data_IF_704964219035
#
_entry.id   IF_704964219035
#
_cell.length_a   1.000
_cell.length_b   1.000
_cell.length_c   1.000
_cell.angle_alpha   90.00
_cell.angle_beta   90.00
_cell.angle_gamma   90.00
#
_symmetry.space_group_name_H-M   'P 1'
#
loop_
_entity.id
_entity.type
_entity.pdbx_description
1 polymer ?
#
# COMPACT_ATOMS: atom_id res chain seq x y z
N UNK A 1 14.70 -4.66 19.92
CA UNK A 1 14.20 -2.99 20.66
C UNK A 1 13.83 -2.56 19.25
N UNK A 2 14.59 -1.47 18.00
CA UNK A 2 13.95 -0.90 17.16
C UNK A 2 12.84 -1.63 16.41
N UNK A 3 12.81 -2.63 15.99
CA UNK A 3 11.92 -3.74 15.28
C UNK A 3 11.34 -4.01 16.02
N UNK A 4 10.87 -4.54 17.53
CA UNK A 4 9.65 -5.13 18.64
C UNK A 4 8.78 -3.20 18.57
N UNK A 5 9.65 -2.39 18.65
CA UNK A 5 8.72 -1.19 19.20
C UNK A 5 7.91 -0.57 17.89
N UNK A 6 8.34 -0.70 16.49
CA UNK A 6 7.42 -0.46 15.28
C UNK A 6 6.65 -1.64 15.26
N UNK A 7 6.68 -2.88 15.16
CA UNK A 7 5.64 -3.62 15.39
C UNK A 7 4.60 -3.53 16.48
N UNK A 8 5.13 -2.91 18.07
CA UNK A 8 4.00 -2.18 18.72
C UNK A 8 3.07 -1.47 18.04
N UNK A 9 3.94 -0.19 17.72
CA UNK A 9 3.09 0.70 17.37
C UNK A 9 2.40 0.70 16.19
N UNK A 10 2.37 -0.20 15.13
CA UNK A 10 1.73 -0.84 14.20
C UNK A 10 0.10 -1.71 14.42
N UNK A 11 0.62 -2.33 15.97
CA UNK A 11 -0.61 -2.83 16.44
C UNK A 11 -1.22 -1.62 17.38
N UNK A 12 -0.92 -0.86 17.77
CA UNK A 12 -1.92 0.36 18.56
C UNK A 12 -2.71 1.02 17.62
N UNK A 13 -1.64 1.38 15.68
CA UNK A 13 -2.51 1.67 15.04
C UNK A 13 -3.77 1.20 14.54
N UNK A 14 -3.61 -0.02 14.76
CA UNK A 14 -5.03 -1.09 14.35
C UNK A 14 -5.68 -1.14 15.43
N UNK A 15 -5.07 -1.44 16.77
CA UNK A 15 -6.71 -1.27 17.80
C UNK A 15 -7.38 -0.11 18.28
N UNK A 16 -6.34 0.91 18.08
CA UNK A 16 -7.02 2.29 18.79
C UNK A 16 -7.53 2.94 17.35
N UNK A 17 -8.85 3.50 17.34
CA UNK A 17 -9.67 3.95 16.31
C UNK A 17 -9.16 5.34 15.84
N UNK A 18 -9.30 5.91 16.91
CA UNK A 18 -9.31 8.08 17.20
C UNK A 18 -7.71 7.69 17.20
N UNK A 19 -6.87 8.98 16.46
CA UNK A 19 -5.26 9.65 16.82
C UNK A 19 -5.26 10.13 18.11
N UNK A 20 -5.93 10.56 18.78
CA UNK A 20 -6.20 10.97 20.68
C UNK A 20 -5.68 9.81 21.49
N UNK A 21 -7.12 8.64 20.79
CA UNK A 21 -6.69 6.66 21.83
C UNK A 21 -5.38 6.38 21.25
N UNK A 22 -4.45 6.61 20.13
CA UNK A 22 -3.37 6.08 19.48
C UNK A 22 -2.36 7.42 20.48
N UNK A 23 -2.69 8.44 20.28
CA UNK A 23 -1.26 9.25 21.07
C UNK A 23 -1.17 8.98 22.51
N UNK A 24 -2.13 8.81 23.01
CA UNK A 24 -2.77 8.24 24.37
C UNK A 24 -1.88 6.86 24.56
N UNK A 25 -2.10 5.94 24.05
CA UNK A 25 -1.41 4.43 23.63
C UNK A 25 -0.25 4.62 24.02
N UNK A 26 0.96 5.51 22.85
CA UNK A 26 1.94 5.68 22.71
C UNK A 26 2.68 6.17 23.76
N UNK A 27 2.05 7.56 24.46
CA UNK A 27 2.28 7.99 25.49
C UNK A 27 3.09 7.34 26.59
N UNK A 28 1.50 6.18 27.13
CA UNK A 28 1.67 5.23 28.33
C UNK A 28 2.93 4.54 27.91
N UNK A 29 3.15 3.87 26.41
CA UNK A 29 3.98 2.93 25.96
C UNK A 29 5.57 3.38 26.34
N UNK A 30 5.49 4.59 26.10
CA UNK A 30 6.51 5.23 26.04
C UNK A 30 7.12 5.44 27.74
N UNK A 31 6.49 6.15 28.55
CA UNK A 31 6.19 6.64 29.90
C UNK A 31 6.90 4.56 30.63
N UNK A 32 6.37 3.61 30.15
CA UNK A 32 6.45 2.21 30.97
C UNK A 32 8.10 1.72 30.69
N UNK A 33 8.37 2.11 29.24
CA UNK A 33 9.83 2.10 28.81
C UNK A 33 10.72 2.83 29.01
N UNK A 34 10.41 3.99 29.36
CA UNK A 34 11.39 4.72 29.97
C UNK A 34 11.36 4.03 31.97
N UNK A 35 10.31 3.94 32.12
CA UNK A 35 10.77 3.48 33.90
C UNK A 35 10.50 1.71 34.03
N UNK A 36 11.31 1.04 33.18
CA UNK A 36 11.22 -0.60 33.27
C UNK A 36 11.27 -0.71 34.33
N UNK A 37 12.21 -0.25 35.48
CA UNK A 37 13.00 -0.99 36.76
C UNK A 37 11.56 -0.41 37.43
N UNK A 38 10.88 0.34 37.59
CA UNK A 38 9.55 0.39 38.22
C UNK A 38 8.60 -1.19 38.01
N UNK A 39 8.22 -0.65 36.47
CA UNK A 39 7.31 -2.22 35.85
C UNK A 39 7.95 -3.21 36.21
N UNK A 40 8.88 -3.94 35.86
CA UNK A 40 9.76 -4.98 36.57
C UNK A 40 9.07 -5.91 37.79
N UNK A 41 8.52 -5.17 38.77
CA UNK A 41 8.11 -5.57 40.03
C UNK A 41 6.85 -6.17 39.97
N UNK A 42 5.72 -5.11 38.61
CA UNK A 42 4.47 -6.20 38.10
C UNK A 42 4.76 -7.82 37.98
N UNK A 43 4.23 -8.75 38.86
CA UNK A 43 3.70 -9.67 38.67
C UNK A 43 2.54 -10.29 37.28
N UNK A 44 3.48 -11.32 36.24
CA UNK A 44 3.21 -11.48 34.87
C UNK A 44 1.67 -12.09 35.42
N UNK A 45 1.38 -13.12 36.33
CA UNK A 45 0.40 -13.58 36.47
C UNK A 45 -0.83 -12.52 37.15
N UNK A 46 -0.71 -11.81 37.66
CA UNK A 46 -1.41 -10.47 37.86
C UNK A 46 -1.87 -9.83 36.78
N UNK A 47 -0.76 -9.41 35.87
CA UNK A 47 -1.38 -8.65 34.55
C UNK A 47 -2.41 -9.67 34.00
N UNK A 48 -1.69 -11.35 34.07
CA UNK A 48 -2.80 -12.04 32.91
C UNK A 48 -3.78 -12.21 33.35
N UNK A 49 -3.71 -12.16 35.24
CA UNK A 49 -5.67 -12.44 35.51
C UNK A 49 -6.28 -10.87 35.60
N UNK A 50 -5.85 -9.81 35.32
CA UNK A 50 -6.42 -8.27 34.58
C UNK A 50 -6.95 -8.57 33.90
N UNK A 51 -5.74 -8.98 32.50
CA UNK A 51 -6.26 -9.47 30.98
C UNK A 51 -7.47 -10.15 30.76
N UNK A 52 -6.92 -11.15 31.56
CA UNK A 52 -8.62 -12.43 31.63
C UNK A 52 -9.98 -11.71 31.73
N UNK A 53 -10.26 -10.89 33.08
CA UNK A 53 -11.20 -10.62 33.87
C UNK A 53 -11.52 -9.44 32.76
N UNK A 54 -10.45 -8.74 32.20
CA UNK A 54 -11.46 -7.16 31.31
C UNK A 54 -12.07 -8.29 29.63
N UNK A 55 -10.84 -9.46 29.12
CA UNK A 55 -10.86 -10.07 27.41
C UNK A 55 -12.39 -11.04 27.67
N UNK A 56 -12.36 -11.62 29.02
CA UNK A 56 -13.33 -12.59 29.02
C UNK A 56 -12.60 -14.39 28.72
N UNK A 57 -13.78 -15.21 28.59
CA UNK A 57 -13.58 -16.52 27.67
C UNK A 57 -13.31 -16.60 26.21
N UNK A 58 -13.45 -15.14 25.45
CA UNK A 58 -13.27 -15.40 23.88
C UNK A 58 -11.82 -15.76 23.57
N UNK A 59 -12.01 -16.88 22.78
CA UNK A 59 -11.05 -17.50 22.10
C UNK A 59 -10.51 -16.56 21.20
N UNK A 60 -11.12 -15.79 20.44
CA UNK A 60 -10.75 -15.04 19.29
C UNK A 60 -9.88 -14.14 20.16
N UNK A 61 -10.27 -13.50 20.90
CA UNK A 61 -9.64 -12.26 21.82
C UNK A 61 -8.42 -12.31 22.17
N UNK A 62 -8.05 -13.70 22.99
CA UNK A 62 -6.95 -14.47 23.40
C UNK A 62 -5.97 -14.95 22.49
N UNK A 63 -6.61 -15.06 21.34
CA UNK A 63 -5.72 -15.61 20.14
C UNK A 63 -5.08 -14.72 19.86
N UNK A 64 -5.78 -13.29 19.71
CA UNK A 64 -4.96 -12.18 18.54
C UNK A 64 -4.21 -11.41 19.53
N UNK A 65 -4.42 -11.48 21.24
CA UNK A 65 -3.34 -10.93 21.96
C UNK A 65 -2.30 -11.71 21.56
N UNK A 66 -2.33 -12.98 22.02
CA UNK A 66 -0.93 -14.04 21.79
C UNK A 66 -0.31 -14.06 20.08
N UNK A 67 -1.03 -13.86 19.29
CA UNK A 67 -0.69 -13.66 18.07
C UNK A 67 0.42 -12.11 17.97
N UNK A 68 -0.47 -11.01 18.83
CA UNK A 68 0.62 -9.73 18.80
C UNK A 68 1.72 -9.90 19.75
N UNK A 69 1.68 -10.52 20.76
CA UNK A 69 3.42 -11.04 21.54
C UNK A 69 3.96 -11.76 20.27
N UNK A 70 4.02 -12.86 19.72
CA UNK A 70 4.65 -13.83 18.70
C UNK A 70 5.27 -12.47 18.32
N UNK A 71 4.35 -11.79 17.44
CA UNK A 71 4.73 -11.02 16.43
C UNK A 71 5.61 -9.98 16.63
N UNK A 72 5.37 -9.91 18.11
CA UNK A 72 6.94 -8.77 18.58
C UNK A 72 8.21 -9.63 19.44
N UNK A 73 7.82 -10.86 19.82
CA UNK A 73 9.01 -11.70 20.13
C UNK A 73 9.67 -12.53 18.36
N UNK A 74 9.13 -12.34 17.34
CA UNK A 74 9.72 -12.95 16.14
C UNK A 74 10.10 -11.56 15.75
N UNK A 75 9.96 -10.32 15.78
CA UNK A 75 10.42 -8.93 15.79
C UNK A 75 12.15 -9.21 15.28
N UNK A 76 12.72 -9.10 16.21
CA UNK A 76 14.16 -9.39 16.32
C UNK A 76 15.53 -10.57 15.53
N UNK A 77 14.47 -11.66 15.38
CA UNK A 77 14.99 -12.99 15.15
C UNK A 77 15.35 -13.69 16.31
N UNK A 78 15.41 -13.63 17.20
CA UNK A 78 16.22 -14.11 18.16
C UNK A 78 15.14 -15.60 19.06
N UNK A 79 14.01 -15.52 18.61
CA UNK A 79 13.04 -16.13 19.55
C UNK A 79 13.38 -17.43 19.78
N UNK A 80 14.33 -18.51 19.42
CA UNK A 80 14.97 -19.38 19.56
C UNK A 80 15.94 -19.79 20.51
N UNK A 81 16.76 -18.65 21.22
CA UNK A 81 17.50 -18.75 22.17
C UNK A 81 17.24 -19.29 23.37
N UNK A 82 17.50 -20.87 23.05
CA UNK A 82 16.84 -21.68 24.73
C UNK A 82 17.40 -21.22 26.10
N UNK A 83 17.17 -21.26 27.15
CA UNK A 83 17.22 -20.39 27.92
C UNK A 83 16.16 -20.08 29.15
N UNK A 84 16.37 -19.93 30.61
CA UNK A 84 15.02 -20.24 31.57
C UNK A 84 14.06 -18.84 31.48
N UNK A 85 14.63 -17.86 30.38
CA UNK A 85 14.38 -16.45 30.60
C UNK A 85 13.98 -15.84 28.79
N UNK A 86 13.93 -16.90 28.11
CA UNK A 86 13.67 -17.19 26.45
C UNK A 86 11.88 -16.40 26.63
N UNK A 87 11.92 -15.46 25.53
CA UNK A 87 10.36 -15.17 25.12
C UNK A 87 9.56 -15.97 24.74
N UNK A 88 10.22 -17.25 24.20
CA UNK A 88 9.36 -18.75 24.15
C UNK A 88 8.73 -19.15 25.36
N UNK A 89 9.03 -19.08 26.81
CA UNK A 89 9.06 -19.04 28.45
C UNK A 89 7.88 -18.28 28.98
N UNK A 90 8.20 -16.98 28.48
CA UNK A 90 7.33 -15.76 29.01
C UNK A 90 6.15 -15.85 28.18
N UNK A 91 5.77 -16.06 26.61
CA UNK A 91 4.81 -16.64 25.68
C UNK A 91 4.28 -17.78 26.30
N UNK A 92 4.93 -18.80 26.51
CA UNK A 92 4.09 -20.02 27.17
C UNK A 92 3.82 -19.60 28.64
N UNK A 93 4.18 -18.82 29.76
CA UNK A 93 3.61 -18.65 30.71
C UNK A 93 2.24 -17.92 30.74
N UNK A 94 2.39 -16.85 29.51
CA UNK A 94 0.95 -15.84 29.50
C UNK A 94 -0.32 -16.82 28.40
N UNK A 95 -0.08 -18.10 27.99
CA UNK A 95 -0.96 -18.76 27.33
C UNK A 95 -1.69 -20.13 28.21
N UNK A 96 -0.40 -20.20 29.08
CA UNK A 96 -1.21 -21.04 30.19
C UNK A 96 -1.81 -20.09 31.54
N UNK A 97 -1.48 -18.79 31.59
CA UNK A 97 -2.89 -18.25 32.50
C UNK A 97 -3.85 -17.94 31.71
N UNK A 98 -3.70 -17.52 30.34
CA UNK A 98 -5.03 -16.96 29.16
C UNK A 98 -6.10 -18.51 29.35
N UNK A 99 -5.69 -19.40 29.75
CA UNK A 99 -6.53 -20.77 29.57
C UNK A 99 -6.40 -21.28 28.13
N UNK A 100 -5.34 -20.81 27.33
CA UNK A 100 -5.69 -21.77 26.16
C UNK A 100 -4.67 -22.89 25.85
N UNK A 101 -5.39 -23.97 25.13
CA UNK A 101 -4.79 -24.93 25.36
C UNK A 101 -3.54 -25.42 24.88
N UNK A 102 -2.61 -26.22 24.71
CA UNK A 102 -1.12 -26.39 24.33
C UNK A 102 -1.55 -26.81 22.64
N UNK A 103 -2.36 -27.30 22.88
CA UNK A 103 -2.81 -27.36 21.33
C UNK A 103 -2.79 -26.34 19.90
N UNK A 104 -4.20 -25.71 20.70
CA UNK A 104 -4.39 -24.42 20.05
C UNK A 104 -3.14 -23.52 19.96
N UNK A 105 -2.17 -23.31 21.44
CA UNK A 105 -1.05 -22.72 21.18
C UNK A 105 0.19 -22.92 19.97
N UNK A 106 -0.01 -24.68 19.66
CA UNK A 106 0.83 -25.27 19.02
C UNK A 106 0.40 -24.37 17.53
N UNK A 107 -0.58 -24.49 17.20
CA UNK A 107 -1.35 -24.47 15.66
C UNK A 107 -1.37 -22.62 15.50
N UNK A 108 -1.21 -21.87 16.80
CA UNK A 108 -0.55 -20.43 16.22
C UNK A 108 0.74 -20.05 16.21
N UNK A 109 1.64 -20.94 17.22
CA UNK A 109 2.77 -20.82 16.74
C UNK A 109 3.99 -21.47 15.56
N UNK A 110 2.87 -22.83 15.07
CA UNK A 110 3.16 -23.29 13.55
C UNK A 110 2.99 -22.23 12.23
N UNK A 111 1.75 -21.73 12.22
CA UNK A 111 1.54 -20.78 11.84
C UNK A 111 2.41 -19.51 11.56
N UNK A 112 2.63 -19.21 12.73
CA UNK A 112 3.71 -17.70 12.88
C UNK A 112 4.87 -18.28 12.31
N UNK A 113 5.60 -19.66 13.07
CA UNK A 113 6.90 -19.54 12.51
C UNK A 113 6.94 -20.44 10.74
N UNK A 114 6.27 -20.91 10.17
CA UNK A 114 5.50 -20.75 8.91
C UNK A 114 6.24 -19.54 8.07
N UNK A 115 5.27 -18.32 8.61
CA UNK A 115 5.19 -16.99 7.99
C UNK A 115 6.74 -16.42 7.85
N UNK A 116 7.02 -16.72 9.66
CA UNK A 116 8.75 -15.67 9.70
C UNK A 116 9.33 -16.83 8.57
N UNK A 117 9.85 -18.13 8.80
CA UNK A 117 10.80 -19.07 8.13
C UNK A 117 10.92 -18.54 6.45
N UNK A 118 9.81 -18.28 6.00
CA UNK A 118 9.34 -17.96 4.51
C UNK A 118 9.85 -16.08 4.30
N UNK A 119 9.82 -15.22 5.36
CA UNK A 119 10.46 -13.78 5.14
C UNK A 119 11.93 -14.03 5.34
N UNK A 120 12.28 -15.41 6.45
CA UNK A 120 14.04 -15.10 6.43
C UNK A 120 14.26 -15.94 5.25
N UNK A 121 13.99 -16.33 4.22
CA UNK A 121 14.37 -17.06 2.94
C UNK A 121 14.17 -15.92 1.94
N UNK A 122 13.58 -14.93 2.15
CA UNK A 122 13.30 -13.94 1.36
C UNK A 122 14.84 -12.60 1.49
N UNK A 123 15.04 -12.39 2.60
CA UNK A 123 16.22 -11.38 3.42
C UNK A 123 17.26 -12.20 3.07
N UNK A 124 17.63 -13.38 2.87
CA UNK A 124 18.89 -14.35 3.00
C UNK A 124 19.25 -14.24 1.22
N UNK A 125 18.17 -14.27 0.19
CA UNK A 125 18.62 -13.90 -0.67
C UNK A 125 18.89 -12.98 -1.26
N UNK A 126 18.98 -11.52 -0.06
CA UNK A 126 19.04 -10.28 -0.59
C UNK A 126 20.69 -9.60 -0.36
N UNK A 127 21.21 -10.67 0.33
CA UNK A 127 22.34 -10.15 0.05
C UNK A 127 23.63 -10.30 -0.65
N UNK A 128 23.01 -10.99 -1.35
CA UNK A 128 24.73 -11.28 -2.95
C UNK A 128 24.43 -10.29 -3.79
N UNK A 129 23.62 -9.81 -3.88
CA UNK A 129 23.62 -8.76 -5.11
C UNK A 129 23.82 -6.98 -4.81
N UNK A 130 24.77 -7.18 -3.98
CA UNK A 130 25.11 -5.38 -4.38
C UNK A 130 26.96 -5.65 -4.46
N UNK A 131 27.43 -5.58 -6.22
CA UNK A 131 28.36 -5.30 -6.54
C UNK A 131 28.18 -5.94 -8.34
N UNK A 132 27.74 -5.51 -8.75
CA UNK A 132 28.05 -4.64 -10.37
C UNK A 132 26.65 -4.29 -10.93
N UNK A 133 26.79 -2.90 -10.80
CA UNK A 133 26.11 -2.07 -12.04
C UNK A 133 26.95 -2.59 -13.26
N UNK A 134 26.15 -2.38 -14.50
CA UNK A 134 26.44 -2.19 -15.94
C UNK A 134 26.40 -3.66 -16.30
N UNK A 135 25.31 -4.08 -17.29
CA UNK A 135 25.48 -4.13 -18.20
C UNK A 135 23.64 -4.72 -18.37
N UNK A 136 23.51 -4.30 -19.89
CA UNK A 136 22.47 -4.45 -20.61
C UNK A 136 21.51 -5.69 -20.29
N UNK A 137 20.08 -5.97 -20.31
CA UNK A 137 19.56 -6.86 -20.84
C UNK A 137 18.39 -7.28 -19.75
N UNK A 138 17.11 -7.63 -20.35
CA UNK A 138 16.05 -9.18 -20.35
C UNK A 138 15.31 -9.56 -19.33
N UNK A 139 14.38 -8.93 -18.74
CA UNK A 139 13.21 -9.71 -18.77
C UNK A 139 13.50 -11.12 -18.01
N UNK A 140 13.26 -11.14 -16.51
CA UNK A 140 12.30 -11.85 -15.96
C UNK A 140 12.82 -11.56 -14.44
N UNK A 141 11.75 -10.59 -13.49
CA UNK A 141 11.51 -10.93 -12.44
C UNK A 141 10.45 -11.48 -12.18
N UNK A 142 10.70 -12.68 -11.62
CA UNK A 142 9.63 -13.44 -11.21
C UNK A 142 8.31 -12.35 -10.76
N UNK A 143 7.05 -12.28 -11.51
CA UNK A 143 6.05 -11.49 -10.78
C UNK A 143 5.24 -12.35 -9.55
N UNK A 144 5.58 -11.67 -8.70
CA UNK A 144 4.19 -12.01 -7.14
C UNK A 144 2.96 -11.73 -7.40
N UNK A 145 2.40 -12.11 -6.36
CA UNK A 145 0.87 -12.38 -6.74
C UNK A 145 0.04 -10.71 -6.15
N UNK A 146 1.05 -9.76 -5.79
CA UNK A 146 0.88 -8.79 -5.22
C UNK A 146 1.14 -7.91 -6.63
N UNK A 147 2.17 -8.23 -7.70
CA UNK A 147 2.99 -7.20 -9.08
C UNK A 147 1.57 -7.91 -10.20
N UNK A 148 1.34 -9.41 -9.76
CA UNK A 148 -0.10 -9.28 -10.31
C UNK A 148 -1.63 -8.64 -10.72
N UNK A 149 -1.78 -8.45 -9.34
CA UNK A 149 -2.92 -7.61 -9.03
C UNK A 149 -2.36 -6.31 -9.84
N UNK A 150 -1.52 -6.03 -9.71
CA UNK A 150 -0.97 -4.39 -10.03
C UNK A 150 -1.07 -4.23 -11.80
N UNK A 151 -0.76 -5.61 -12.26
CA UNK A 151 -0.58 -5.60 -13.87
C UNK A 151 -2.21 -5.91 -14.26
N UNK A 152 -2.59 -6.42 -13.85
CA UNK A 152 -4.29 -6.57 -13.59
C UNK A 152 -5.16 -5.23 -13.63
N UNK A 153 -5.35 -4.91 -12.48
CA UNK A 153 -5.64 -3.52 -12.47
C UNK A 153 -5.06 -2.52 -13.58
N UNK A 154 -4.47 -2.42 -14.27
CA UNK A 154 -3.77 -1.51 -15.27
C UNK A 154 -3.90 -2.23 -16.47
N UNK A 155 -4.40 -3.40 -16.82
CA UNK A 155 -4.98 -3.73 -17.63
C UNK A 155 -6.60 -3.33 -17.64
N UNK A 156 -7.36 -3.30 -16.89
CA UNK A 156 -8.35 -2.82 -16.84
C UNK A 156 -8.59 -1.46 -16.97
N UNK A 157 -7.90 -0.75 -16.45
CA UNK A 157 -7.78 0.59 -16.78
C UNK A 157 -7.04 1.18 -17.68
N UNK A 158 -6.34 0.28 -18.54
CA UNK A 158 -6.08 0.57 -19.91
C UNK A 158 -7.02 0.73 -20.99
N UNK A 159 -8.12 -0.43 -20.94
CA UNK A 159 -8.93 -0.69 -21.66
C UNK A 159 -10.11 0.11 -22.66
N UNK A 160 -9.88 1.38 -21.55
CA UNK A 160 -11.04 2.48 -21.96
C UNK A 160 -9.95 3.63 -22.61
N UNK A 161 -8.82 3.42 -22.48
CA UNK A 161 -7.95 4.95 -23.34
C UNK A 161 -8.22 6.19 -22.47
N UNK A 162 -8.91 5.77 -20.74
CA UNK A 162 -9.22 6.90 -20.81
C UNK A 162 -9.00 7.32 -18.84
N UNK A 163 -7.82 7.58 -18.51
CA UNK A 163 -7.42 7.52 -16.96
C UNK A 163 -8.28 8.75 -15.79
N UNK A 164 -9.11 8.16 -15.42
CA UNK A 164 -9.98 8.76 -14.40
C UNK A 164 -9.24 9.05 -12.93
N UNK A 165 -9.77 10.63 -12.38
CA UNK A 165 -9.34 10.35 -11.34
C UNK A 165 -9.47 9.62 -9.79
N UNK A 166 -11.28 8.98 -10.29
CA UNK A 166 -11.91 7.95 -9.57
C UNK A 166 -11.15 6.30 -9.66
N UNK A 167 -10.87 5.83 -10.73
CA UNK A 167 -10.20 5.23 -10.94
C UNK A 167 -9.00 4.91 -10.70
N UNK A 168 -8.08 5.33 -10.42
CA UNK A 168 -6.66 6.20 -9.61
C UNK A 168 -6.88 6.21 -8.09
N UNK A 169 -7.34 6.41 -7.83
CA UNK A 169 -8.38 6.61 -6.19
C UNK A 169 -8.72 5.15 -5.53
N UNK A 170 -9.53 4.21 -6.62
CA UNK A 170 -9.74 2.89 -6.45
C UNK A 170 -8.39 2.08 -6.11
N UNK A 171 -7.32 2.34 -7.40
CA UNK A 171 -5.76 1.57 -7.42
C UNK A 171 -5.55 1.65 -5.98
N UNK A 172 -5.14 2.90 -5.94
CA UNK A 172 -3.88 3.58 -4.26
C UNK A 172 -5.02 2.85 -2.99
N UNK A 173 -6.27 2.34 -3.53
CA UNK A 173 -7.03 1.63 -2.27
C UNK A 173 -7.06 0.40 -1.65
N UNK A 174 -6.83 -0.35 -3.22
CA UNK A 174 -6.48 -1.39 -3.69
C UNK A 174 -5.10 -1.72 -2.64
N UNK A 175 -3.97 -0.90 -3.81
CA UNK A 175 -2.53 -0.68 -2.83
C UNK A 175 -2.41 -1.06 -1.13
N UNK A 176 -3.07 0.13 -0.68
CA UNK A 176 -3.10 0.13 1.06
C UNK A 176 -3.54 -1.20 1.50
N UNK A 177 -4.49 -2.23 1.08
CA UNK A 177 -4.85 -3.59 1.25
C UNK A 177 -3.97 -4.12 0.98
N UNK A 178 -3.41 -4.04 0.00
CA UNK A 178 -2.65 -5.61 -0.08
C UNK A 178 -0.78 -5.36 -0.03
N UNK A 179 -0.46 -4.34 0.28
CA UNK A 179 0.89 -3.79 0.83
C UNK A 179 1.13 -2.87 2.19
N UNK A 180 1.57 -3.62 3.23
CA UNK A 180 1.42 -3.47 4.46
C UNK A 180 2.32 -1.97 4.85
N UNK A 181 3.29 -2.34 4.48
CA UNK A 181 4.26 -0.79 4.56
C UNK A 181 4.19 0.79 4.14
N UNK A 182 4.61 1.18 4.01
CA UNK A 182 4.67 2.36 3.27
C UNK A 182 5.65 2.74 2.11
N UNK A 183 6.67 2.00 2.30
CA UNK A 183 7.69 1.88 1.38
C UNK A 183 7.21 0.95 0.59
N UNK A 184 6.65 0.00 0.89
CA UNK A 184 5.81 -1.22 0.00
C UNK A 184 5.21 -0.44 -0.96
N UNK A 185 4.15 0.24 0.15
CA UNK A 185 2.84 0.81 -1.00
C UNK A 185 3.73 1.94 -1.99
N UNK A 186 4.71 2.77 -1.30
CA UNK A 186 5.09 3.40 -2.75
C UNK A 186 6.02 3.41 -4.07
N UNK A 187 6.11 1.60 -3.67
CA UNK A 187 7.22 1.11 -4.41
C UNK A 187 5.95 0.57 -5.71
N UNK A 188 4.84 -0.11 -5.01
CA UNK A 188 3.99 -0.73 -5.84
C UNK A 188 3.31 0.81 -6.66
N UNK A 189 3.18 2.09 -6.06
CA UNK A 189 2.49 3.28 -7.17
C UNK A 189 3.82 3.54 -8.04
N UNK A 190 5.23 3.29 -8.01
CA UNK A 190 6.08 4.05 -8.71
C UNK A 190 5.90 2.55 -9.81
N UNK A 191 5.82 1.82 -9.35
CA UNK A 191 5.87 0.22 -10.65
C UNK A 191 4.64 0.42 -11.20
N UNK A 192 3.21 0.63 -10.48
CA UNK A 192 1.95 0.39 -11.37
C UNK A 192 2.04 1.81 -12.21
N UNK A 193 2.85 2.95 -12.22
CA UNK A 193 3.33 4.18 -13.21
C UNK A 193 4.02 3.72 -14.29
N UNK A 194 4.62 2.06 -13.91
CA UNK A 194 5.92 1.80 -15.02
C UNK A 194 4.79 0.93 -15.89
N UNK A 195 3.57 0.47 -15.22
CA UNK A 195 2.61 -0.53 -16.23
C UNK A 195 2.26 0.67 -16.98
N UNK A 196 1.70 1.21 -16.65
CA UNK A 196 0.65 2.53 -17.30
C UNK A 196 1.14 2.70 -18.49
N UNK A 197 2.29 2.99 -18.05
CA UNK A 197 3.07 3.54 -19.38
C UNK A 197 3.91 2.31 -20.38
N UNK A 198 3.73 1.63 -20.52
CA UNK A 198 3.96 0.19 -20.96
C UNK A 198 2.70 0.22 -22.03
N UNK A 199 3.57 -0.40 -23.45
CA UNK A 199 2.15 -0.21 -24.73
C UNK A 199 2.05 -2.01 -24.62
N UNK A 200 3.01 -2.96 -23.90
CA UNK A 200 2.97 -4.01 -24.24
C UNK A 200 1.73 -4.44 -22.88
N UNK A 201 0.43 -5.48 -23.93
CA UNK A 201 -0.16 -5.48 -22.70
C UNK A 201 0.42 -6.95 -21.90
N UNK A 202 -0.72 -6.85 -21.10
CA UNK A 202 -0.26 -8.18 -19.75
C UNK A 202 -0.50 -9.71 -20.37
N UNK A 203 0.19 -10.33 -20.22
CA UNK A 203 -0.48 -11.80 -20.29
C UNK A 203 -1.42 -12.19 -19.40
N UNK A 204 -2.66 -12.16 -19.13
CA UNK A 204 -3.66 -12.42 -18.39
C UNK A 204 -3.95 -13.69 -17.76
N UNK A 205 -3.83 -14.96 -18.64
CA UNK A 205 -4.08 -15.85 -18.05
C UNK A 205 -2.17 -16.38 -17.23
N UNK A 206 -0.92 -15.90 -17.13
CA UNK A 206 0.22 -16.18 -16.63
C UNK A 206 -0.56 -15.66 -15.46
N UNK A 207 -0.89 -14.25 -15.19
CA UNK A 207 -1.30 -13.45 -13.97
C UNK A 207 -2.31 -14.27 -12.88
N UNK A 208 -3.69 -14.59 -13.70
CA UNK A 208 -4.42 -15.65 -13.07
C UNK A 208 -4.18 -16.78 -12.51
N UNK A 209 -3.04 -17.28 -13.08
CA UNK A 209 -2.03 -18.73 -12.96
C UNK A 209 -1.44 -18.03 -11.45
N UNK A 210 -0.82 -17.15 -11.14
CA UNK A 210 -0.04 -17.15 -10.32
C UNK A 210 -1.09 -16.30 -9.08
N UNK A 211 -2.25 -16.02 -9.44
CA UNK A 211 -3.45 -15.40 -8.09
C UNK A 211 -4.00 -16.92 -8.01
N UNK A 212 -4.40 -18.00 -8.41
CA UNK A 212 -4.80 -18.84 -8.48
C UNK A 212 -4.37 -19.92 -7.54
N UNK A 213 -2.79 -20.01 -7.30
CA UNK A 213 -1.74 -20.29 -6.59
C UNK A 213 -2.04 -19.91 -5.08
N UNK A 214 -2.33 -18.73 -5.15
CA UNK A 214 -2.09 -18.18 -3.62
C UNK A 214 -3.58 -17.87 -3.31
N UNK A 215 -4.78 -17.42 -3.85
CA UNK A 215 -5.59 -16.73 -3.51
C UNK A 215 -7.07 -18.06 -3.32
N UNK A 216 -8.10 -18.04 -1.74
CA UNK A 216 -8.88 -18.98 -1.89
C UNK A 216 -9.90 -17.77 -2.72
N UNK A 217 -11.46 -19.10 -2.67
CA UNK A 217 -12.54 -18.46 -3.29
C UNK A 217 -12.58 -16.72 -2.94
N UNK A 218 -12.57 -16.46 -2.08
CA UNK A 218 -13.07 -15.28 -0.91
C UNK A 218 -12.11 -14.37 -1.28
N UNK A 219 -11.19 -14.67 -1.60
CA UNK A 219 -10.13 -13.27 -1.94
C UNK A 219 -9.96 -13.60 -3.80
N UNK A 220 -9.76 -14.43 -3.85
CA UNK A 220 -10.58 -14.36 -5.83
C UNK A 220 -11.96 -12.93 -5.70
N UNK A 221 -13.13 -13.21 -5.07
CA UNK A 221 -14.10 -12.34 -4.87
C UNK A 221 -13.76 -11.36 -4.82
N UNK A 222 -12.82 -10.84 -3.69
CA UNK A 222 -12.62 -9.74 -3.44
C UNK A 222 -11.95 -8.97 -4.48
N UNK A 223 -10.76 -9.75 -4.83
CA UNK A 223 -10.02 -8.61 -5.66
C UNK A 223 -10.90 -8.86 -7.10
N UNK A 224 -11.69 -9.25 -7.48
CA UNK A 224 -13.15 -9.36 -8.56
C UNK A 224 -13.63 -7.73 -8.46
N UNK A 225 -14.11 -7.54 -7.33
CA UNK A 225 -14.92 -6.78 -6.85
C UNK A 225 -14.15 -5.29 -6.82
N UNK A 226 -12.79 -5.57 -6.36
CA UNK A 226 -11.60 -4.40 -6.70
C UNK A 226 -11.41 -4.17 -8.27
N UNK A 227 -11.13 -5.11 -9.24
CA UNK A 227 -10.91 -4.73 -10.42
C UNK A 227 -12.67 -4.11 -10.86
N UNK A 228 -13.71 -4.57 -10.45
CA UNK A 228 -15.06 -3.93 -11.05
C UNK A 228 -14.70 -2.29 -10.45
N UNK A 229 -14.54 -2.33 -9.09
CA UNK A 229 -14.66 -1.01 -8.41
C UNK A 229 -13.69 0.51 -9.35
N UNK A 230 -12.91 -0.24 -10.04
CA UNK A 230 -11.74 0.41 -11.32
C UNK A 230 -12.60 0.32 -12.54
N UNK A 231 -13.26 -0.31 -13.17
CA UNK A 231 -14.04 -0.39 -13.96
C UNK A 231 -15.32 0.37 -13.94
N UNK A 232 -15.96 0.94 -12.62
CA UNK A 232 -16.64 1.14 -12.46
C UNK A 232 -17.03 2.78 -11.98
N UNK A 233 -15.81 3.27 -11.79
CA UNK A 233 -15.43 4.74 -11.13
C UNK A 233 -16.09 6.06 -11.85
N UNK A 234 -16.48 5.47 -12.99
CA UNK A 234 -16.79 6.84 -13.62
C UNK A 234 -18.32 6.80 -14.19
N UNK A 235 -18.94 5.41 -13.47
CA UNK A 235 -20.39 5.44 -13.29
C UNK A 235 -21.03 4.85 -14.42
N UNK A 236 -19.98 4.68 -15.78
CA UNK A 236 -20.12 4.01 -16.89
C UNK A 236 -19.64 2.66 -16.97
N UNK A 237 -19.92 1.55 -17.88
CA UNK A 237 -19.33 0.27 -17.90
C UNK A 237 -19.07 0.19 -19.58
N UNK A 238 -18.27 0.23 -20.13
CA UNK A 238 -17.34 0.23 -21.22
C UNK A 238 -17.94 -1.13 -21.75
N UNK A 239 -17.65 -1.56 -23.21
CA UNK A 239 -17.82 -3.34 -23.47
C UNK A 239 -16.50 -3.78 -23.29
N UNK A 240 -15.93 -3.01 -23.27
CA UNK A 240 -14.30 -3.16 -23.35
C UNK A 240 -13.66 -3.84 -22.04
N UNK A 241 -14.13 -2.92 -20.69
CA UNK A 241 -13.40 -3.40 -19.41
C UNK A 241 -14.43 -4.48 -19.53
N UNK A 242 -15.46 -4.45 -20.20
CA UNK A 242 -16.83 -5.76 -19.47
C UNK A 242 -15.77 -7.41 -19.85
N UNK A 243 -15.55 -7.07 -21.21
CA UNK A 243 -14.83 -8.21 -21.71
C UNK A 243 -13.26 -8.16 -21.00
N UNK A 244 -12.60 -7.21 -20.55
CA UNK A 244 -11.21 -7.53 -20.07
C UNK A 244 -11.68 -8.33 -18.58
N UNK A 245 -12.63 -7.35 -17.94
CA UNK A 245 -13.07 -8.24 -16.60
C UNK A 245 -13.81 -9.63 -16.87
N UNK A 246 -14.52 -10.46 -17.54
CA UNK A 246 -14.69 -11.38 -17.72
C UNK A 246 -13.98 -12.50 -18.24
N UNK A 247 -12.84 -11.66 -18.96
CA UNK A 247 -11.49 -12.91 -19.58
C UNK A 247 -10.91 -12.86 -17.99
N UNK A 248 -10.98 -11.86 -17.59
CA UNK A 248 -10.01 -12.63 -15.78
C UNK A 248 -10.65 -13.16 -14.97
N UNK A 249 -11.63 -13.44 -15.11
CA UNK A 249 -12.81 -13.79 -13.83
C UNK A 249 -13.11 -15.32 -14.50
N UNK A 250 -12.75 -15.59 -15.79
CA UNK A 250 -12.70 -16.72 -16.48
C UNK A 250 -11.36 -17.70 -15.92
N UNK A 251 -10.11 -16.72 -15.97
CA UNK A 251 -9.10 -17.20 -16.16
C UNK A 251 -8.63 -17.26 -14.45
N UNK A 252 -9.66 -16.63 -13.54
CA UNK A 252 -9.76 -17.07 -12.02
C UNK A 252 -10.19 -18.05 -11.88
N UNK A 253 -11.17 -18.68 -12.50
CA UNK A 253 -11.61 -20.28 -12.74
C UNK A 253 -12.89 -19.93 -11.92
N UNK A 254 -13.14 -18.84 -12.01
CA UNK A 254 -14.73 -18.37 -11.22
C UNK A 254 -15.95 -18.70 -12.22
N UNK A 255 -16.79 -19.37 -11.63
CA UNK A 255 -17.84 -19.86 -13.01
C UNK A 255 -18.72 -18.36 -13.04
N UNK A 256 -19.60 -18.61 -14.17
CA UNK A 256 -20.90 -17.61 -14.45
C UNK A 256 -21.82 -17.29 -13.29
N UNK A 257 -22.14 -18.27 -12.78
CA UNK A 257 -23.23 -18.30 -12.08
C UNK A 257 -22.41 -17.39 -10.60
N UNK A 258 -21.14 -17.83 -10.45
CA UNK A 258 -20.72 -17.06 -9.08
C UNK A 258 -20.12 -15.04 -9.41
N UNK A 259 -19.38 -15.42 -10.17
CA UNK A 259 -19.64 -14.15 -11.19
C UNK A 259 -20.80 -13.38 -10.72
N UNK A 260 -21.85 -14.06 -11.70
CA UNK A 260 -23.38 -13.12 -11.45
C UNK A 260 -23.64 -12.91 -10.27
N UNK A 261 -23.52 -13.72 -8.73
CA UNK A 261 -23.42 -13.16 -7.52
C UNK A 261 -22.89 -12.37 -7.39
N UNK A 262 -21.34 -12.48 -7.39
CA UNK A 262 -20.37 -11.11 -6.95
C UNK A 262 -20.87 -10.16 -7.49
N UNK A 263 -21.38 -9.80 -8.77
CA UNK A 263 -21.91 -8.64 -9.70
C UNK A 263 -22.85 -8.30 -8.51
N UNK A 264 -23.72 -8.92 -8.11
CA UNK A 264 -24.87 -8.49 -7.82
C UNK A 264 -24.93 -8.21 -6.10
N UNK A 265 -23.60 -8.70 -5.64
CA UNK A 265 -23.33 -8.11 -4.20
C UNK A 265 -22.71 -6.91 -4.88
N UNK A 266 -21.64 -6.53 -5.43
CA UNK A 266 -21.24 -5.35 -5.72
C UNK A 266 -21.91 -4.35 -6.24
N UNK A 267 -22.85 -4.55 -7.02
CA UNK A 267 -23.89 -3.87 -6.90
C UNK A 267 -24.51 -3.10 -5.91
N UNK A 268 -25.15 -4.26 -5.24
CA UNK A 268 -25.58 -3.67 -3.71
C UNK A 268 -24.59 -3.08 -2.70
N UNK A 269 -23.64 -3.13 -2.66
CA UNK A 269 -22.39 -2.05 -2.00
C UNK A 269 -22.24 -0.90 -2.52
N UNK A 270 -22.32 -0.75 -4.44
CA UNK A 270 -21.85 0.14 -4.54
C UNK A 270 -23.30 1.54 -4.35
N UNK A 271 -24.47 0.91 -4.65
CA UNK A 271 -25.85 1.27 -4.18
C UNK A 271 -25.44 1.99 -2.58
N UNK A 272 -24.99 1.72 -1.89
CA UNK A 272 -24.91 1.40 -0.38
C UNK A 272 -23.96 2.81 -0.13
N UNK A 273 -23.50 2.95 -1.23
CA UNK A 273 -22.08 3.81 -1.11
C UNK A 273 -20.57 3.67 -0.39
N UNK A 274 -20.35 2.21 -0.57
CA UNK A 274 -18.96 1.82 0.31
C UNK A 274 -17.78 1.98 -1.23
N UNK A 275 -18.54 2.32 -2.64
CA UNK A 275 -17.93 2.18 -3.45
C UNK A 275 -18.27 3.55 -4.15
N UNK A 276 -18.85 4.91 -3.45
CA UNK A 276 -19.08 5.88 -3.95
C UNK A 276 -17.88 6.99 -3.59
N UNK A 277 -17.13 7.58 -4.52
CA UNK A 277 -16.56 8.73 -4.34
C UNK A 277 -17.25 9.87 -3.66
N UNK A 278 -16.32 10.33 -2.64
CA UNK A 278 -16.79 11.68 -1.93
C UNK A 278 -16.07 12.78 -3.31
N UNK A 279 -16.73 13.53 -3.80
CA UNK A 279 -16.60 14.17 -4.88
C UNK A 279 -15.85 15.96 -3.98
N UNK A 280 -16.27 16.19 -2.79
CA UNK A 280 -16.70 17.27 -1.69
C UNK A 280 -14.44 17.23 -1.37
N UNK A 281 -13.87 15.42 -1.47
CA UNK A 281 -12.75 16.02 -0.76
C UNK A 281 -11.35 16.15 -1.71
N UNK A 282 -11.55 17.31 -2.76
CA UNK A 282 -10.67 18.20 -3.50
C UNK A 282 -10.71 18.01 -4.44
N UNK A 283 -11.78 19.39 -5.20
CA UNK A 283 -12.11 19.16 -6.46
C UNK A 283 -10.37 19.97 -6.99
N UNK A 284 -10.15 19.57 -8.06
CA UNK A 284 -8.73 20.06 -8.56
C UNK A 284 -9.74 21.67 -9.34
N UNK A 285 -8.73 22.88 -8.65
CA UNK A 285 -9.52 24.25 -9.03
C UNK A 285 -7.74 24.37 -9.63
N UNK A 286 -7.32 24.01 -10.90
CA UNK A 286 -6.69 24.46 -12.07
C UNK A 286 -5.96 26.04 -11.59
N UNK A 287 -7.55 26.61 -11.37
CA UNK A 287 -7.36 28.46 -11.18
C UNK A 287 -6.90 28.19 -9.41
N UNK A 288 -6.64 27.94 -8.86
CA UNK A 288 -6.04 28.24 -6.64
C UNK A 288 -4.51 27.44 -7.22
N UNK A 289 -4.33 26.86 -7.66
CA UNK A 289 -2.97 26.28 -7.73
C UNK A 289 -2.20 28.01 -8.50
N UNK A 290 -2.93 28.58 -9.76
CA UNK A 290 -2.19 29.46 -10.27
C UNK A 290 -2.11 30.81 -9.71
N UNK A 291 -3.52 30.62 -8.90
CA UNK A 291 -3.90 31.90 -7.79
C UNK A 291 -2.95 32.23 -7.03
N UNK A 292 -2.11 30.82 -5.82
CA UNK A 292 -1.27 30.88 -4.96
C UNK A 292 0.38 31.30 -5.68
N UNK A 293 0.52 30.42 -7.03
CA UNK A 293 1.89 31.02 -7.80
C UNK A 293 1.61 32.30 -7.73
N UNK A 294 0.93 33.32 -8.56
CA UNK A 294 0.83 34.52 -8.40
C UNK A 294 0.11 35.44 -6.94
N UNK A 295 0.25 34.56 -6.05
CA UNK A 295 0.59 35.64 -4.74
C UNK A 295 1.68 35.54 -4.18
N UNK A 296 2.83 34.40 -4.34
CA UNK A 296 3.54 34.38 -4.30
C UNK A 296 4.76 35.16 -4.92
N UNK A 297 3.82 35.22 -6.38
CA UNK A 297 5.11 36.22 -7.38
C UNK A 297 5.11 37.73 -6.81
N UNK A 298 4.09 38.41 -6.30
CA UNK A 298 3.73 39.58 -5.63
C UNK A 298 4.55 40.23 -4.49
N UNK A 299 4.98 38.88 -3.56
CA UNK A 299 5.57 39.02 -2.57
C UNK A 299 7.17 39.01 -2.35
N UNK A 300 7.33 38.70 -3.35
CA UNK A 300 8.68 38.41 -3.81
C UNK A 300 9.69 39.41 -4.48
N UNK A 301 8.74 40.82 -4.68
CA UNK A 301 9.26 42.04 -5.36
C UNK A 301 10.49 42.66 -4.80
N UNK A 302 11.32 42.11 -3.96
CA UNK A 302 12.64 42.91 -3.81
C UNK A 302 13.69 41.68 -2.95
N UNK A 303 13.96 41.00 -4.12
CA UNK A 303 15.48 40.56 -4.28
C UNK A 303 15.75 39.53 -5.76
N UNK A 304 16.14 40.09 -6.71
CA UNK A 304 16.98 39.50 -7.88
C UNK A 304 17.53 38.27 -7.51
N UNK A 305 17.32 37.72 -6.61
CA UNK A 305 18.36 36.48 -7.07
C UNK A 305 17.39 35.06 -7.23
N UNK A 306 17.68 34.87 -8.42
CA UNK A 306 17.24 33.59 -9.67
C UNK A 306 17.85 32.55 -8.79
N UNK A 307 17.38 32.01 -7.55
CA UNK A 307 17.32 30.86 -7.06
C UNK A 307 17.38 29.35 -8.34
N UNK A 308 18.47 29.12 -8.74
CA UNK A 308 18.67 28.23 -9.62
C UNK A 308 17.94 26.64 -9.19
N UNK A 309 16.81 27.31 -9.43
CA UNK A 309 16.28 25.69 -10.17
C UNK A 309 17.70 25.01 -11.16
N UNK A 310 17.54 23.78 -10.34
CA UNK A 310 18.76 22.86 -11.50
C UNK A 310 18.12 22.99 -13.02
N UNK A 311 19.36 23.45 -13.63
CA UNK A 311 18.56 23.43 -15.50
C UNK A 311 18.44 22.18 -15.77
N UNK A 312 17.29 21.88 -15.31
CA UNK A 312 16.32 20.31 -15.83
C UNK A 312 16.43 20.96 -17.73
N UNK A 313 17.21 19.71 -18.14
CA UNK A 313 17.32 19.89 -19.66
C UNK A 313 16.12 19.43 -20.25
N UNK A 314 15.62 19.96 -21.08
CA UNK A 314 14.06 19.43 -22.20
C UNK A 314 14.30 17.97 -22.30
N UNK A 315 15.52 17.09 -22.74
CA UNK A 315 15.47 15.78 -22.25
C UNK A 315 14.61 15.36 -21.17
N UNK A 316 15.83 15.54 -20.21
CA UNK A 316 15.48 14.91 -18.78
C UNK A 316 13.96 15.09 -18.44
N UNK A 317 13.45 16.73 -18.88
CA UNK A 317 12.09 16.62 -18.71
C UNK A 317 11.01 15.77 -19.17
N UNK A 318 10.89 14.99 -20.41
CA UNK A 318 10.71 14.06 -20.86
C UNK A 318 10.85 12.90 -20.40
N UNK A 319 11.70 13.00 -19.62
CA UNK A 319 12.48 11.35 -19.15
C UNK A 319 11.48 11.46 -17.70
N UNK A 320 11.34 12.57 -17.19
CA UNK A 320 10.59 13.10 -15.60
C UNK A 320 9.11 13.01 -15.99
N UNK A 321 8.77 13.15 -17.08
CA UNK A 321 7.24 12.61 -17.69
C UNK A 321 6.81 11.46 -18.07
N UNK A 322 8.19 11.06 -18.53
CA UNK A 322 8.19 9.53 -18.82
C UNK A 322 7.55 8.82 -20.30
N UNK A 323 7.44 10.44 -20.90
CA UNK A 323 7.14 10.09 -22.71
C UNK A 323 8.48 10.47 -23.46
N UNK A 324 7.99 9.70 -24.57
CA UNK A 324 9.42 10.05 -25.61
C UNK A 324 8.93 11.39 -26.03
N UNK A 325 10.53 11.82 -26.16
CA UNK A 325 10.74 13.68 -26.55
C UNK A 325 9.88 13.54 -27.49
N UNK A 326 9.39 12.87 -28.89
CA UNK A 326 8.70 12.68 -30.29
C UNK A 326 7.07 12.74 -29.82
N UNK A 327 6.53 12.26 -28.63
CA UNK A 327 5.15 12.17 -28.34
C UNK A 327 4.46 13.50 -28.43
N UNK A 328 2.76 12.92 -28.86
CA UNK A 328 1.72 14.56 -29.27
C UNK A 328 1.62 15.47 -27.72
N UNK A 329 1.25 16.84 -27.87
CA UNK A 329 1.06 17.38 -27.54
C UNK A 329 -0.06 16.97 -25.90
N UNK A 330 -1.09 16.22 -26.59
CA UNK A 330 -1.85 15.20 -26.31
C UNK A 330 -1.44 14.29 -25.32
N UNK A 331 -0.39 13.56 -25.35
CA UNK A 331 0.40 12.49 -24.84
C UNK A 331 1.01 13.27 -23.79
N UNK A 332 1.94 14.37 -24.01
CA UNK A 332 2.65 14.85 -22.94
C UNK A 332 1.22 15.59 -21.48
N UNK A 333 0.33 16.07 -22.25
CA UNK A 333 -0.78 16.52 -21.28
C UNK A 333 -1.23 16.12 -20.10
N UNK A 334 -1.31 14.53 -21.20
CA UNK A 334 -2.35 13.44 -20.35
C UNK A 334 -0.98 12.67 -19.19
N UNK A 335 -0.06 12.39 -19.58
CA UNK A 335 1.29 12.26 -19.06
C UNK A 335 1.22 12.71 -17.30
N UNK A 336 1.55 14.13 -17.54
CA UNK A 336 1.76 15.35 -16.66
C UNK A 336 0.05 14.82 -15.21
N UNK A 337 -1.02 15.03 -16.11
CA UNK A 337 -2.17 14.87 -15.15
C UNK A 337 -2.22 13.58 -14.59
N UNK A 338 -1.52 12.24 -14.92
CA UNK A 338 -1.50 11.27 -14.56
C UNK A 338 -0.87 11.34 -13.05
N UNK A 339 0.59 11.78 -13.53
CA UNK A 339 1.38 11.89 -12.74
C UNK A 339 0.93 12.87 -11.26
N UNK A 340 0.78 14.40 -11.71
CA UNK A 340 0.10 15.14 -10.81
C UNK A 340 -0.76 14.14 -9.81
N UNK A 341 -1.94 13.44 -10.51
CA UNK A 341 -2.45 12.93 -9.91
C UNK A 341 -2.59 11.47 -8.39
N UNK A 342 -1.01 11.19 -9.38
CA UNK A 342 -0.50 9.55 -8.46
C UNK A 342 0.09 10.07 -7.36
N UNK A 343 1.31 11.52 -7.53
CA UNK A 343 1.69 12.03 -6.45
C UNK A 343 1.41 13.39 -6.01
N UNK A 344 0.16 13.90 -5.36
CA UNK A 344 -0.56 15.03 -4.87
C UNK A 344 -0.48 14.69 -3.16
N UNK A 345 0.27 15.20 -2.72
CA UNK A 345 0.15 15.27 -1.50
C UNK A 345 -1.15 14.72 -0.58
N UNK A 346 -2.22 15.71 -1.33
CA UNK A 346 -3.34 15.12 -0.60
C UNK A 346 -3.62 13.28 -0.94
N UNK A 347 -3.84 12.94 -1.81
CA UNK A 347 -3.83 11.99 -2.66
C UNK A 347 -3.37 10.57 -2.06
N UNK A 348 -2.18 11.28 -1.34
CA UNK A 348 -0.73 9.98 -0.80
C UNK A 348 -0.99 10.03 0.48
N UNK A 349 -1.77 11.17 1.29
CA UNK A 349 -2.33 11.44 2.55
C UNK A 349 -2.00 10.14 3.95
N UNK A 350 -3.13 9.12 2.68
CA UNK A 350 -3.36 7.87 3.41
C UNK A 350 -2.27 6.74 3.28
N UNK A 351 -1.07 7.10 2.76
CA UNK A 351 -0.09 5.77 2.63
C UNK A 351 0.74 6.92 3.39
N UNK A 352 1.07 7.48 4.22
CA UNK A 352 1.64 7.58 5.32
C UNK A 352 2.96 8.41 4.97
N UNK A 353 3.01 9.08 6.17
CA UNK A 353 4.78 10.42 6.17
C UNK A 353 5.53 10.20 4.94
N UNK A 354 5.90 9.43 5.19
CA UNK A 354 7.25 9.09 4.34
C UNK A 354 6.91 9.64 2.58
N UNK A 355 5.40 8.57 2.14
CA UNK A 355 4.92 8.37 1.03
C UNK A 355 4.24 10.15 0.46
N UNK A 356 3.86 10.71 1.61
CA UNK A 356 3.37 12.03 1.35
C UNK A 356 4.93 13.16 1.09
N UNK A 357 5.93 12.71 1.96
CA UNK A 357 7.09 13.55 1.61
C UNK A 357 7.69 12.93 0.31
N UNK A 358 7.89 12.49 -0.18
CA UNK A 358 8.05 11.67 -1.27
C UNK A 358 7.24 12.12 -3.16
N UNK A 359 6.16 12.00 -2.30
CA UNK A 359 4.86 12.41 -3.31
C UNK A 359 5.13 13.93 -3.60
N UNK A 360 5.49 15.20 -2.78
CA UNK A 360 5.75 16.24 -1.98
C UNK A 360 6.94 16.85 -3.26
N UNK A 361 8.15 15.87 -3.46
CA UNK A 361 9.24 16.40 -4.05
C UNK A 361 9.02 15.71 -5.52
N UNK A 362 8.43 14.52 -5.82
CA UNK A 362 8.33 13.94 -6.92
C UNK A 362 7.14 15.35 -7.60
N UNK A 363 6.13 15.91 -6.89
CA UNK A 363 5.27 16.60 -7.54
C UNK A 363 5.79 18.05 -7.86
N UNK A 364 7.05 18.46 -6.89
CA UNK A 364 8.12 19.42 -7.48
C UNK A 364 8.69 19.43 -9.03
N UNK A 365 9.03 18.24 -9.04
CA UNK A 365 10.18 17.35 -10.26
C UNK A 365 9.11 17.30 -11.26
N UNK A 366 8.03 16.80 -11.20
CA UNK A 366 7.03 16.92 -12.07
C UNK A 366 6.46 18.13 -12.76
N UNK A 367 6.19 19.37 -12.07
CA UNK A 367 6.12 20.77 -12.26
C UNK A 367 7.26 21.28 -12.71
N UNK A 368 7.61 21.07 -12.73
CA UNK A 368 9.64 21.71 -12.88
C UNK A 368 9.47 20.99 -14.46
N UNK A 369 9.41 19.72 -14.71
CA UNK A 369 9.68 19.31 -15.85
C UNK A 369 8.54 19.72 -17.02
N UNK A 370 6.86 19.73 -16.68
CA UNK A 370 6.25 20.37 -17.26
C UNK A 370 6.29 21.82 -17.51
N UNK A 371 6.48 22.76 -16.65
CA UNK A 371 6.93 24.16 -16.92
C UNK A 371 8.06 24.08 -18.26
N UNK A 372 9.35 22.99 -18.14
CA UNK A 372 10.30 23.38 -19.19
C UNK A 372 10.13 23.11 -20.18
N UNK A 373 8.95 21.13 -20.37
CA UNK A 373 8.76 21.10 -21.87
C UNK A 373 7.45 22.34 -22.41
N UNK A 374 6.50 22.66 -21.46
CA UNK A 374 5.55 23.81 -21.89
C UNK A 374 5.96 25.02 -22.54
N UNK A 375 7.40 25.61 -21.64
CA UNK A 375 7.94 26.35 -22.58
C UNK A 375 8.26 26.17 -23.75
N UNK A 376 9.29 24.98 -23.83
CA UNK A 376 9.81 24.53 -25.14
C UNK A 376 8.89 24.40 -26.48
N UNK A 377 7.85 23.56 -26.10
CA UNK A 377 6.99 23.72 -27.05
C UNK A 377 5.66 24.52 -27.48
N UNK A 378 5.77 25.49 -26.07
CA UNK A 378 5.27 26.67 -26.18
C UNK A 378 3.53 26.65 -26.43
N UNK A 379 3.30 25.36 -25.57
CA UNK A 379 1.87 24.78 -25.25
C UNK A 379 1.38 26.47 -24.53
N UNK A 380 0.12 26.54 -24.99
CA UNK A 380 -1.09 27.18 -23.95
C UNK A 380 -1.73 26.05 -22.93
#
# INVERSE_FOLDING_TARGET
>A
MKCELDVVKSAIRRYYITEDEQKKALKQLQSILNNIDKYKKYNLNEICRSINKKIGYNYTNKSELIKMLLSVAYADGDFEKRGLFSEENEIQMIVNHLGISSYAYENILNYFKKKYEQKKKYEQKGKYKQKKSNTNSNNNKDCNFRDAILQLLAEVMKADGKQMKCELDRVKATIRRYYQTDEERLAALKQFQSILNDKKKANVIKLCNIINQKFDYAAKSELIMELMAVAYADDSFSEIEASTINNTVTNLQISRKEYKSIKNIFRKKYNQGEYKYDENRNEYNESNYNKKKNENKNRSKSNSNRSKSGNISVSEAYDILKVAGNASDAEVKKAYRILAMMYHPDKVSSLGDEAIRQATESMKQINAAWDVVKEARRMR
#
